data_IF_069601048192
#
_entry.id   IF_069601048192
#
_cell.length_a   1.000
_cell.length_b   1.000
_cell.length_c   1.000
_cell.angle_alpha   90.00
_cell.angle_beta   90.00
_cell.angle_gamma   90.00
#
_symmetry.space_group_name_H-M   'P 1'
#
loop_
_entity.id
_entity.type
_entity.pdbx_description
1 polymer ?
#
# COMPACT_ATOMS: atom_id res chain seq x y z
N UNK A 1 -8.92 9.23 -12.11
CA UNK A 1 -8.03 10.46 -11.23
C UNK A 1 -8.32 9.38 -9.94
N UNK A 2 -6.42 9.12 -9.95
CA UNK A 2 -5.85 8.13 -8.91
C UNK A 2 -5.91 8.88 -7.17
N UNK A 3 -6.44 8.28 -6.73
CA UNK A 3 -6.24 8.66 -5.10
C UNK A 3 -5.39 9.41 -4.72
N UNK A 4 -4.97 10.48 -4.06
CA UNK A 4 -3.45 10.92 -3.66
C UNK A 4 -3.00 10.33 -3.27
N UNK A 5 -3.07 9.06 -2.33
CA UNK A 5 -2.22 8.17 -1.76
C UNK A 5 -0.97 6.97 -2.36
N UNK A 6 -2.26 7.09 -4.18
CA UNK A 6 -1.01 6.28 -4.79
C UNK A 6 0.11 7.11 -5.48
N UNK A 7 -0.34 8.47 -5.67
CA UNK A 7 0.58 9.18 -6.18
C UNK A 7 2.04 8.56 -5.50
N UNK A 8 2.48 8.36 -4.30
CA UNK A 8 3.61 8.14 -3.19
C UNK A 8 3.91 6.78 -4.07
N UNK A 9 3.36 5.78 -4.53
CA UNK A 9 3.41 4.72 -4.58
C UNK A 9 4.25 4.22 -5.96
N UNK A 10 5.18 3.16 -6.02
CA UNK A 10 5.81 3.38 -7.42
C UNK A 10 4.94 1.78 -8.18
N UNK A 11 5.58 2.14 -9.51
CA UNK A 11 4.80 0.69 -10.34
C UNK A 11 4.62 -0.50 -10.06
N UNK A 12 5.74 -0.80 -9.15
CA UNK A 12 5.56 -2.16 -8.36
C UNK A 12 4.42 -2.37 -7.39
N UNK A 13 4.78 -1.67 -6.52
CA UNK A 13 3.47 -1.08 -5.05
C UNK A 13 2.58 -0.99 -5.50
N UNK A 14 2.13 -0.63 -6.51
CA UNK A 14 0.63 -0.15 -7.14
C UNK A 14 0.26 -1.49 -7.62
N UNK A 15 1.05 -2.48 -8.30
CA UNK A 15 0.49 -3.71 -8.93
C UNK A 15 0.40 -4.76 -8.01
N UNK A 16 1.12 -4.85 -6.90
CA UNK A 16 1.18 -5.62 -5.59
C UNK A 16 -0.09 -5.22 -5.15
N UNK A 17 -0.63 -3.87 -4.44
CA UNK A 17 -1.60 -3.69 -4.04
C UNK A 17 -2.85 -4.22 -5.01
N UNK A 18 -2.65 -3.68 -6.09
CA UNK A 18 -3.76 -3.87 -6.69
C UNK A 18 -4.50 -5.53 -6.95
N UNK A 19 -3.23 -6.45 -7.19
CA UNK A 19 -3.75 -7.80 -6.95
C UNK A 19 -3.71 -8.37 -5.44
N UNK A 20 -3.10 -7.65 -4.63
CA UNK A 20 -3.99 -8.08 -3.38
C UNK A 20 -5.54 -7.84 -2.96
N UNK A 21 -5.84 -6.19 -3.02
CA UNK A 21 -7.15 -6.26 -2.80
C UNK A 21 -8.31 -5.82 -3.93
N UNK A 22 -7.85 -5.66 -5.15
CA UNK A 22 -8.77 -5.87 -6.11
C UNK A 22 -9.00 -7.04 -7.22
N UNK A 23 -7.84 -7.56 -6.68
CA UNK A 23 -8.19 -9.29 -7.52
C UNK A 23 -8.14 -10.82 -6.36
N UNK A 24 -8.05 -10.05 -5.32
CA UNK A 24 -8.17 -11.17 -4.11
C UNK A 24 -7.20 -11.95 -3.83
N UNK A 25 -5.58 -12.15 -4.28
CA UNK A 25 -5.04 -13.01 -4.19
C UNK A 25 -4.30 -12.71 -3.01
N UNK A 26 -3.52 -13.87 -2.51
CA UNK A 26 -2.72 -13.95 -1.23
C UNK A 26 -1.35 -13.60 -1.51
N UNK A 27 -0.56 -13.65 -0.26
CA UNK A 27 0.80 -13.05 -0.88
C UNK A 27 1.35 -13.85 -1.77
N UNK A 28 1.50 -14.90 -1.12
CA UNK A 28 2.10 -16.44 -1.74
C UNK A 28 1.75 -16.51 -3.25
N UNK A 29 0.42 -16.12 -3.56
CA UNK A 29 0.19 -15.90 -4.84
C UNK A 29 0.58 -15.02 -5.76
N UNK A 30 0.86 -13.39 -5.16
CA UNK A 30 1.36 -12.55 -5.80
C UNK A 30 3.07 -12.65 -5.90
N UNK A 31 3.49 -13.44 -4.67
CA UNK A 31 5.13 -13.61 -5.02
C UNK A 31 5.35 -13.99 -6.04
N UNK A 32 5.10 -14.93 -6.54
CA UNK A 32 4.73 -16.00 -7.75
C UNK A 32 4.49 -15.52 -9.36
N UNK A 33 3.75 -14.61 -9.00
CA UNK A 33 3.25 -13.81 -10.08
C UNK A 33 3.95 -13.07 -10.67
N UNK A 34 4.64 -12.45 -8.85
CA UNK A 34 5.84 -11.02 -9.62
C UNK A 34 6.74 -11.89 -9.67
N UNK A 35 7.24 -12.85 -8.79
CA UNK A 35 8.56 -12.76 -8.74
C UNK A 35 9.76 -13.20 -7.91
N UNK A 36 9.35 -12.77 -7.03
CA UNK A 36 9.57 -12.25 -5.63
C UNK A 36 9.36 -13.10 -4.25
N UNK A 37 9.74 -13.21 -3.45
CA UNK A 37 9.49 -13.93 -2.01
C UNK A 37 7.90 -13.42 -1.28
N UNK A 38 7.47 -14.29 -0.80
CA UNK A 38 6.59 -13.46 -0.29
C UNK A 38 6.77 -13.13 0.55
N UNK A 39 8.20 -13.10 1.78
CA UNK A 39 8.21 -12.20 2.62
C UNK A 39 8.72 -10.72 1.78
N UNK A 40 9.31 -10.52 1.04
CA UNK A 40 9.43 -9.36 -0.16
C UNK A 40 7.60 -8.63 -0.05
N UNK A 41 6.54 -9.67 -0.70
CA UNK A 41 5.48 -9.07 -0.82
C UNK A 41 4.78 -8.38 0.44
N UNK A 42 4.58 -9.01 1.62
CA UNK A 42 4.66 -8.51 2.76
C UNK A 42 4.92 -7.49 2.98
N UNK A 43 6.26 -6.93 2.84
CA UNK A 43 6.89 -5.98 3.36
C UNK A 43 6.66 -4.77 2.53
N UNK A 44 6.42 -4.86 1.27
CA UNK A 44 5.96 -3.66 -0.16
C UNK A 44 4.72 -3.54 0.27
N UNK A 45 3.31 -4.79 0.68
CA UNK A 45 2.06 -4.34 0.82
C UNK A 45 2.48 -3.12 2.62
N UNK A 46 3.04 -3.48 3.12
CA UNK A 46 2.94 -2.78 4.75
C UNK A 46 3.79 -1.45 4.21
N UNK A 47 4.61 -1.04 3.44
CA UNK A 47 5.45 -0.27 3.40
C UNK A 47 4.45 0.81 2.56
N UNK A 48 3.89 0.20 1.66
CA UNK A 48 3.19 0.77 0.62
C UNK A 48 1.90 1.11 0.99
N UNK A 49 1.25 0.70 1.84
CA UNK A 49 0.07 0.84 3.30
C UNK A 49 0.88 2.14 4.08
N UNK A 50 2.01 2.19 4.88
CA UNK A 50 2.27 3.52 5.69
C UNK A 50 2.42 4.56 4.52
N UNK A 51 2.71 4.43 3.33
CA UNK A 51 2.71 5.51 2.30
C UNK A 51 1.50 6.18 2.62
N UNK A 52 0.48 5.23 2.04
CA UNK A 52 -0.52 5.84 1.51
C UNK A 52 -1.43 6.87 2.78
N UNK A 53 -1.03 5.97 3.93
CA UNK A 53 -1.43 6.37 5.55
C UNK A 53 -0.67 8.02 5.61
N UNK A 54 0.79 8.25 5.47
CA UNK A 54 0.97 9.34 6.00
C UNK A 54 0.66 10.25 4.67
N UNK A 55 0.26 9.90 3.38
CA UNK A 55 -0.22 11.09 2.37
C UNK A 55 -1.32 11.41 3.27
N UNK A 56 -2.11 10.56 3.83
CA UNK A 56 -3.63 11.03 3.52
C UNK A 56 -3.43 11.99 5.07
N UNK A 57 -2.68 11.83 5.69
CA UNK A 57 -2.41 12.01 7.31
C UNK A 57 -2.08 13.32 6.97
N UNK A 58 -0.86 13.75 6.14
CA UNK A 58 -0.82 14.93 5.87
C UNK A 58 -1.52 15.89 4.91
N UNK A 59 -2.80 15.53 4.12
CA UNK A 59 -4.01 16.09 3.96
C UNK A 59 -5.09 16.49 4.68
N UNK A 60 -4.80 15.61 5.91
CA UNK A 60 -6.02 15.88 6.65
C UNK A 60 -5.37 16.79 7.93
N UNK A 61 -6.52 17.69 8.33
CA UNK A 61 -5.94 18.38 9.61
C UNK A 61 -4.82 17.23 10.67
N UNK A 62 -3.92 17.73 11.46
CA UNK A 62 -3.30 17.22 12.37
C UNK A 62 -4.01 16.35 13.73
N UNK A 63 -5.05 17.31 13.81
CA UNK A 63 -5.96 17.26 15.26
C UNK A 63 -6.58 15.90 15.09
N UNK A 64 -6.71 15.53 14.22
CA UNK A 64 -7.71 14.04 13.64
C UNK A 64 -6.28 12.74 14.51
N UNK A 65 -5.21 13.16 14.40
CA UNK A 65 -4.38 12.38 14.75
C UNK A 65 -4.23 12.14 16.06
N UNK A 66 -3.89 13.49 16.47
CA UNK A 66 -4.09 13.89 18.28
C UNK A 66 -4.90 13.43 18.71
N UNK A 67 -6.28 13.44 18.69
CA UNK A 67 -7.60 13.07 19.17
C UNK A 67 -7.38 11.91 19.14
N UNK A 68 -6.37 10.75 18.01
CA UNK A 68 -6.51 9.35 18.44
C UNK A 68 -5.52 9.03 19.45
N UNK A 69 -4.42 10.08 19.61
CA UNK A 69 -3.81 9.19 20.51
C UNK A 69 -3.95 9.89 21.61
#
# INVERSE_FOLDING_TARGET
>A
MLAPGFRVLDERERKILHLRFFKGLTQSQIAQQVGISQMHVSRLIRRSLEKIREEIASDEEPQARSAGA
#
